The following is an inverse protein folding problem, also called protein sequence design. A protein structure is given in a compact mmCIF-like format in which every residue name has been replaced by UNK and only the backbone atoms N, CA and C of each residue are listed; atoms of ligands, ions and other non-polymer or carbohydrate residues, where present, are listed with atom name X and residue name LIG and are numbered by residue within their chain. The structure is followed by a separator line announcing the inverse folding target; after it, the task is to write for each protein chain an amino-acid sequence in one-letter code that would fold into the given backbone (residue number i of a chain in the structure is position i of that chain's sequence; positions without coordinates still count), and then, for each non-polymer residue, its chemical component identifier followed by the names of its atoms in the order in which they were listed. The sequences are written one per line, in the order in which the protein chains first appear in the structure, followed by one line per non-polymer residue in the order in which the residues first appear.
data_IF_748363918189
#
_entry.id   IF_748363918189
#
_cell.length_a   1.000
_cell.length_b   1.000
_cell.length_c   1.000
_cell.angle_alpha   90.00
_cell.angle_beta   90.00
_cell.angle_gamma   90.00
#
_symmetry.space_group_name_H-M   'P 1'
#
loop_
_entity.id
_entity.type
_entity.pdbx_description
1 polymer ?
#
# COMPACT_ATOMS: atom_id res chain seq x y z
N UNK A 1 1.86 -2.35 -8.83
CA UNK A 1 1.17 -2.49 -8.01
C UNK A 1 0.82 -0.93 -7.38
N UNK A 2 1.79 0.15 -6.84
CA UNK A 2 1.40 1.27 -6.36
C UNK A 2 0.67 2.21 -7.35
N UNK A 3 0.46 1.87 -8.35
CA UNK A 3 -0.90 2.51 -9.64
C UNK A 3 -2.10 2.17 -9.71
N UNK A 4 -1.37 0.80 -9.41
CA UNK A 4 -3.48 0.11 -10.07
C UNK A 4 -3.62 -0.15 -8.81
N UNK A 5 -3.34 -0.39 -7.30
CA UNK A 5 -4.00 -0.11 -6.23
C UNK A 5 -4.53 1.25 -6.11
N UNK A 6 -3.99 2.32 -6.40
CA UNK A 6 -4.82 3.22 -6.18
C UNK A 6 -5.42 3.92 -6.67
N UNK A 7 -5.91 3.30 -8.72
CA UNK A 7 -6.94 3.33 -9.13
C UNK A 7 -8.31 2.37 -8.78
N UNK A 8 -8.27 1.12 -8.34
CA UNK A 8 -8.61 0.16 -7.91
C UNK A 8 -9.22 0.36 -6.35
N UNK A 9 -8.56 1.48 -5.94
CA UNK A 9 -9.02 2.36 -3.94
C UNK A 9 -10.33 2.96 -5.17
N UNK A 10 -10.39 3.19 -6.24
CA UNK A 10 -11.55 4.06 -6.70
C UNK A 10 -12.62 3.33 -7.05
N UNK A 11 -12.38 2.28 -7.60
CA UNK A 11 -13.78 1.28 -7.96
C UNK A 11 -13.68 1.20 -9.81
N UNK A 12 -11.54 1.77 -9.83
CA UNK A 12 -11.64 2.01 -11.81
C UNK A 12 -10.93 0.59 -11.66
N UNK A 13 -11.15 0.20 -13.07
CA UNK A 13 -10.61 -1.10 -13.72
C UNK A 13 -9.41 -0.73 -14.68
N UNK A 14 -8.18 -1.15 -14.09
CA UNK A 14 -7.37 -0.87 -14.93
C UNK A 14 -7.22 -1.20 -16.26
N UNK A 15 -7.17 -0.63 -17.55
CA UNK A 15 -7.04 -1.15 -18.73
C UNK A 15 -5.60 -1.31 -19.94
N UNK A 16 -4.95 0.14 -19.31
CA UNK A 16 -3.90 0.68 -19.56
C UNK A 16 -2.72 1.16 -18.83
N UNK A 17 -1.51 0.59 -18.78
CA UNK A 17 -0.30 1.33 -18.28
C UNK A 17 0.80 1.64 -19.10
N UNK A 18 1.29 3.28 -18.81
CA UNK A 18 2.79 2.99 -19.22
C UNK A 18 3.90 3.42 -18.47
N UNK A 19 4.97 3.88 -18.82
CA UNK A 19 5.94 4.05 -17.87
C UNK A 19 6.90 4.92 -18.44
N UNK A 20 7.62 5.59 -17.60
CA UNK A 20 8.43 6.30 -17.92
C UNK A 20 9.85 6.44 -16.88
N UNK A 21 11.16 5.52 -17.70
CA UNK A 21 12.33 5.26 -16.86
C UNK A 21 13.42 5.95 -17.54
N UNK A 22 13.52 7.43 -17.21
CA UNK A 22 14.85 8.39 -17.23
C UNK A 22 16.15 7.65 -16.17
N UNK A 23 17.06 7.89 -17.07
CA UNK A 23 18.32 7.09 -16.53
C UNK A 23 19.60 8.02 -16.84
N UNK A 24 20.32 8.30 -15.89
CA UNK A 24 21.85 9.20 -15.91
C UNK A 24 22.86 8.37 -17.28
N UNK A 25 22.29 7.19 -17.68
CA UNK A 25 23.64 6.72 -18.82
C UNK A 25 22.03 5.72 -19.13
N UNK A 26 22.67 5.09 -20.36
CA UNK A 26 21.41 3.83 -20.94
C UNK A 26 22.23 2.65 -20.35
N UNK A 27 23.46 2.09 -19.76
CA UNK A 27 23.95 0.74 -18.99
C UNK A 27 23.29 0.49 -18.56
N UNK A 28 22.27 1.45 -17.31
CA UNK A 28 22.03 1.54 -16.11
C UNK A 28 20.54 0.34 -16.59
N UNK A 29 19.71 0.86 -17.08
CA UNK A 29 18.49 0.51 -17.81
C UNK A 29 18.52 -0.83 -18.64
N UNK A 30 19.64 -0.39 -19.70
CA UNK A 30 19.88 -1.49 -20.89
C UNK A 30 21.01 -2.62 -20.19
N UNK A 31 20.98 -2.96 -19.17
CA UNK A 31 21.84 -4.09 -18.55
C UNK A 31 20.73 -5.25 -18.46
N UNK A 32 20.81 -6.05 -18.81
CA UNK A 32 20.57 -7.63 -19.10
C UNK A 32 19.92 -8.02 -17.87
N UNK A 33 20.93 -7.82 -16.97
CA UNK A 33 20.29 -8.28 -15.53
C UNK A 33 19.13 -7.62 -14.91
N UNK A 34 19.07 -5.92 -14.80
CA UNK A 34 18.12 -5.35 -14.68
C UNK A 34 16.88 -5.50 -15.15
N UNK A 35 16.72 -5.56 -16.86
CA UNK A 35 15.50 -5.50 -17.83
C UNK A 35 15.05 -7.23 -17.86
N UNK A 36 15.58 -7.81 -17.25
CA UNK A 36 15.34 -9.46 -17.26
C UNK A 36 14.22 -9.17 -16.24
N UNK A 37 14.48 -8.47 -14.72
CA UNK A 37 13.75 -8.72 -13.25
C UNK A 37 13.21 -8.10 -13.51
N UNK A 38 13.18 -6.89 -14.27
CA UNK A 38 12.69 -5.49 -14.35
C UNK A 38 10.64 -6.10 -15.15
N UNK A 39 11.46 -6.65 -16.51
CA UNK A 39 10.26 -6.98 -17.41
C UNK A 39 9.31 -7.84 -16.91
N UNK A 40 10.37 -8.56 -16.15
CA UNK A 40 9.42 -10.09 -15.57
C UNK A 40 8.14 -9.60 -14.39
N UNK A 41 9.23 -8.78 -13.62
CA UNK A 41 8.04 -8.38 -12.84
C UNK A 41 6.43 -7.42 -12.72
N UNK A 42 7.13 -6.39 -13.78
CA UNK A 42 6.12 -5.69 -14.54
C UNK A 42 4.98 -6.31 -15.54
N UNK A 43 5.15 -7.39 -16.23
CA UNK A 43 4.64 -8.54 -17.10
C UNK A 43 3.69 -9.25 -15.98
N UNK A 44 4.18 -9.35 -14.87
CA UNK A 44 3.30 -10.14 -14.04
C UNK A 44 2.61 -9.62 -13.09
N UNK A 45 2.96 -8.21 -12.80
CA UNK A 45 2.16 -7.32 -12.58
C UNK A 45 0.84 -6.78 -13.65
N UNK A 46 0.96 -6.65 -14.86
CA UNK A 46 0.09 -6.63 -15.96
C UNK A 46 -0.79 -7.84 -16.07
N UNK A 47 -0.23 -9.04 -15.69
CA UNK A 47 -1.20 -10.34 -16.02
C UNK A 47 -2.00 -10.54 -15.29
N UNK A 48 -1.52 -9.69 -13.58
CA UNK A 48 -2.28 -10.24 -12.33
C UNK A 48 -3.53 -9.11 -12.61
N UNK A 49 -3.84 -8.01 -12.70
CA UNK A 49 -4.40 -7.06 -13.28
C UNK A 49 -5.39 -7.11 -14.06
N UNK A 50 -4.85 -7.62 -15.29
CA UNK A 50 -5.38 -7.97 -16.58
C UNK A 50 -5.63 -6.38 -17.12
N UNK A 51 -4.38 -5.87 -17.17
CA UNK A 51 -4.06 -4.78 -18.20
C UNK A 51 -2.96 -4.46 -19.09
N UNK A 52 -2.64 -3.59 -20.16
CA UNK A 52 -1.75 -3.80 -21.04
C UNK A 52 -0.45 -2.63 -21.11
N UNK A 53 0.48 -3.11 -20.94
CA UNK A 53 0.84 -2.04 -20.98
C UNK A 53 1.54 -1.81 -22.84
N UNK A 54 0.99 -0.22 -23.03
CA UNK A 54 0.69 0.19 -24.52
C UNK A 54 1.84 1.24 -24.91
N UNK A 55 2.55 1.74 -24.18
CA UNK A 55 3.49 2.75 -24.18
C UNK A 55 4.01 3.38 -22.88
N UNK A 56 5.39 3.80 -23.71
CA UNK A 56 6.94 4.08 -22.77
C UNK A 56 7.79 4.71 -23.05
N UNK A 57 9.20 5.53 -22.58
CA UNK A 57 9.71 6.22 -22.34
C UNK A 57 11.01 5.88 -21.94
N UNK A 58 12.16 5.64 -22.14
CA UNK A 58 13.53 5.60 -21.38
C UNK A 58 14.91 6.35 -21.68
N UNK A 59 14.62 7.66 -21.69
CA UNK A 59 15.29 8.87 -21.98
C UNK A 59 16.69 8.59 -21.36
N UNK A 60 17.74 9.23 -21.87
CA UNK A 60 18.99 9.29 -20.92
C UNK A 60 18.82 10.72 -20.41
N UNK A 61 18.76 11.31 -19.37
CA UNK A 61 18.92 12.89 -19.01
C UNK A 61 20.21 12.48 -17.87
N UNK A 62 21.45 13.05 -18.66
CA UNK A 62 22.70 13.18 -17.93
C UNK A 62 22.29 14.57 -17.58
N UNK A 63 23.13 14.82 -16.40
CA UNK A 63 22.89 15.91 -15.44
C UNK A 63 21.97 16.17 -15.16
N UNK A 64 20.32 15.91 -15.27
CA UNK A 64 19.34 16.03 -14.46
C UNK A 64 18.69 14.76 -13.64
N UNK A 65 19.79 13.75 -13.89
CA UNK A 65 19.32 12.38 -12.82
C UNK A 65 20.84 12.12 -12.40
N UNK A 66 21.37 11.89 -10.88
CA UNK A 66 22.41 11.91 -10.50
C UNK A 66 23.23 10.42 -11.20
N UNK A 67 24.64 10.32 -11.36
CA UNK A 67 25.23 9.27 -12.21
C UNK A 67 24.87 8.08 -11.11
N UNK A 68 25.05 7.38 -12.30
CA UNK A 68 24.39 6.11 -11.68
C UNK A 68 23.12 5.84 -11.26
N UNK A 69 22.02 6.42 -10.92
CA UNK A 69 20.62 6.34 -11.07
C UNK A 69 19.83 6.42 -11.91
N UNK A 70 18.59 5.66 -11.79
CA UNK A 70 17.52 5.84 -12.56
C UNK A 70 16.24 5.97 -12.07
N UNK A 71 15.42 6.65 -12.45
CA UNK A 71 13.63 6.92 -11.60
C UNK A 71 12.66 5.89 -12.63
N UNK A 72 11.52 6.04 -11.86
CA UNK A 72 10.81 5.17 -12.62
C UNK A 72 9.18 5.95 -12.59
N UNK A 73 8.61 5.74 -13.17
CA UNK A 73 7.12 6.95 -13.42
C UNK A 73 6.28 6.32 -14.18
N UNK A 74 5.22 6.33 -13.69
CA UNK A 74 3.94 5.88 -15.02
C UNK A 74 2.81 6.33 -14.43
N UNK A 75 1.95 6.23 -15.59
CA UNK A 75 0.27 7.09 -15.67
C UNK A 75 -0.47 5.50 -16.48
N UNK A 76 -1.67 5.30 -15.99
CA UNK A 76 -2.67 4.15 -16.14
C UNK A 76 -3.66 5.19 -16.56
N UNK A 77 -4.64 4.36 -17.74
CA UNK A 77 -6.12 4.83 -17.41
C UNK A 77 -6.84 3.29 -17.64
N UNK A 78 -7.81 3.87 -16.64
CA UNK A 78 -9.16 3.39 -16.75
C UNK A 78 -10.47 3.23 -16.53
N UNK A 79 -11.27 2.05 -16.63
CA UNK A 79 -12.95 2.51 -17.02
C UNK A 79 -13.41 2.04 -15.85
N UNK A 80 -14.04 3.29 -15.44
CA UNK A 80 -15.29 3.09 -14.27
C UNK A 80 -16.75 2.35 -14.96
N UNK A 81 -17.00 1.46 -14.27
CA UNK A 81 -18.37 0.30 -14.70
C UNK A 81 -19.35 1.26 -15.41
N UNK A 82 -20.61 1.49 -16.40
CA UNK A 82 -21.15 2.57 -16.35
C UNK A 82 -22.40 2.59 -15.04
N UNK A 83 -22.12 3.98 -15.01
CA UNK A 83 -23.25 4.14 -14.04
C UNK A 83 -22.59 3.94 -12.50
N UNK A 84 -21.30 3.90 -12.54
CA UNK A 84 -20.73 3.28 -11.13
C UNK A 84 -20.19 5.13 -10.34
N UNK A 85 -20.32 5.17 -9.12
CA UNK A 85 -19.68 6.51 -8.97
C UNK A 85 -18.00 6.46 -8.42
N UNK A 86 -16.99 6.71 -8.11
CA UNK A 86 -15.81 6.95 -7.56
C UNK A 86 -16.12 6.75 -6.09
N UNK A 87 -15.26 5.15 -5.57
CA UNK A 87 -15.31 5.01 -4.14
C UNK A 87 -14.80 6.38 -4.05
N UNK A 88 -14.90 6.77 -2.86
CA UNK A 88 -14.60 8.08 -1.80
C UNK A 88 -15.17 7.89 0.01
N UNK A 89 -14.26 9.25 0.42
CA UNK A 89 -14.39 9.01 1.98
C UNK A 89 -15.41 9.54 1.69
N UNK A 90 -16.23 10.08 1.44
CA UNK A 90 -17.53 11.04 1.42
C UNK A 90 -18.85 10.36 1.65
N UNK A 91 -18.91 8.79 1.20
CA UNK A 91 -19.84 8.31 1.71
C UNK A 91 -19.31 7.55 3.86
N UNK A 92 -18.45 7.59 3.94
CA UNK A 92 -18.19 7.25 5.15
C UNK A 92 -19.08 7.35 5.93
N UNK A 93 -19.48 6.77 7.09
CA UNK A 93 -20.76 6.69 7.88
C UNK A 93 -20.28 6.06 9.81
N UNK A 94 -20.34 6.68 10.64
CA UNK A 94 -20.92 5.97 12.03
C UNK A 94 -21.26 4.90 11.92
N UNK A 95 -20.85 3.86 12.36
CA UNK A 95 -20.71 2.04 11.99
C UNK A 95 -20.43 1.40 11.49
N UNK A 96 -19.23 2.08 10.31
CA UNK A 96 -19.18 1.34 8.91
C UNK A 96 -18.03 0.42 9.66
N UNK A 97 -17.80 -0.68 8.89
CA UNK A 97 -16.80 -1.62 9.08
C UNK A 97 -15.50 -1.09 9.00
N UNK A 98 -14.63 -1.76 9.32
CA UNK A 98 -13.05 -1.81 8.41
C UNK A 98 -12.57 -3.31 8.51
N UNK A 99 -12.11 -3.45 7.37
CA UNK A 99 -11.22 -4.77 6.89
C UNK A 99 -10.19 -4.37 6.41
N UNK A 100 -9.27 -5.04 6.88
CA UNK A 100 -7.91 -4.80 7.14
C UNK A 100 -7.23 -6.00 6.07
N UNK A 101 -6.39 -5.65 4.97
CA UNK A 101 -5.64 -6.82 4.28
C UNK A 101 -4.50 -6.92 4.26
N UNK A 102 -4.11 -7.91 4.45
CA UNK A 102 -2.17 -7.89 4.92
C UNK A 102 -1.55 -7.12 3.81
N UNK A 103 -0.01 -6.47 4.35
CA UNK A 103 1.28 -6.12 3.61
C UNK A 103 2.09 -7.35 3.61
N UNK A 104 3.29 -7.62 2.37
CA UNK A 104 4.25 -8.34 2.37
C UNK A 104 5.47 -7.92 2.97
N UNK A 105 5.23 -6.39 3.28
CA UNK A 105 6.54 -5.80 3.74
C UNK A 105 6.62 -4.25 3.61
N UNK A 106 7.09 -3.17 3.72
CA UNK A 106 6.89 -1.76 3.65
C UNK A 106 6.20 -0.95 2.31
N UNK A 107 5.92 -2.70 0.88
CA UNK A 107 5.48 -1.75 -0.04
C UNK A 107 6.58 -0.96 -1.18
N UNK A 108 6.16 -0.15 -1.02
CA UNK A 108 6.28 1.67 -1.89
C UNK A 108 6.90 2.38 -0.99
N UNK A 109 6.78 2.13 0.69
CA UNK A 109 7.32 3.71 1.26
C UNK A 109 8.30 3.54 2.35
N UNK A 110 9.00 4.58 2.70
CA UNK A 110 9.45 4.46 4.35
C UNK A 110 11.00 4.43 3.75
N UNK A 111 11.65 3.95 2.37
CA UNK A 111 12.96 3.26 1.95
C UNK A 111 13.98 4.37 2.18
N UNK A 112 13.78 5.36 2.20
CA UNK A 112 14.93 6.44 2.57
C UNK A 112 15.39 5.74 3.78
N UNK A 113 14.30 5.69 5.13
CA UNK A 113 14.58 5.08 6.41
C UNK A 113 15.27 4.05 6.60
N UNK A 114 14.58 3.14 5.35
CA UNK A 114 15.49 1.90 5.39
C UNK A 114 16.56 1.77 4.71
N UNK A 115 17.22 2.30 3.79
CA UNK A 115 18.31 2.67 2.97
C UNK A 115 19.42 3.03 4.15
N UNK A 116 19.02 4.64 5.08
CA UNK A 116 19.50 5.02 5.99
C UNK A 116 20.07 3.72 7.04
N UNK A 117 19.07 2.56 7.51
CA UNK A 117 19.28 1.53 8.22
C UNK A 117 20.44 0.48 7.84
N UNK A 118 20.39 0.15 6.61
CA UNK A 118 21.30 -0.58 5.67
C UNK A 118 22.99 -0.23 6.40
N UNK A 119 23.02 1.47 6.29
CA UNK A 119 24.17 1.77 5.98
C UNK A 119 25.02 1.54 7.73
N UNK A 120 23.93 1.16 8.56
CA UNK A 120 24.53 1.00 9.86
C UNK A 120 24.91 -0.45 10.36
N UNK A 121 23.63 -1.51 9.59
CA UNK A 121 24.10 -2.63 9.77
C UNK A 121 25.24 -3.55 9.68
N UNK A 122 25.63 -4.25 10.43
CA UNK A 122 26.84 -4.91 10.15
C UNK A 122 27.24 -6.13 8.44
N UNK A 123 25.94 -6.28 7.91
CA UNK A 123 26.66 -6.35 7.11
C UNK A 123 25.91 -5.70 5.94
N UNK A 124 24.95 -4.63 6.00
CA UNK A 124 24.21 -3.84 5.24
C UNK A 124 22.98 -4.52 4.92
N UNK A 125 22.21 -4.39 3.83
CA UNK A 125 21.62 -5.13 3.12
C UNK A 125 21.80 -6.71 3.46
N UNK A 126 22.88 -7.74 3.72
CA UNK A 126 22.59 -9.10 3.83
C UNK A 126 23.21 -9.37 5.12
N UNK A 127 22.51 -8.38 6.07
CA UNK A 127 22.32 -9.14 7.25
C UNK A 127 21.23 -9.84 7.69
N UNK A 128 21.12 -10.38 8.59
CA UNK A 128 19.67 -11.86 8.30
C UNK A 128 18.84 -10.98 9.55
N UNK A 129 17.99 -11.52 9.41
CA UNK A 129 16.50 -10.98 10.31
C UNK A 129 16.18 -12.39 11.15
N UNK A 130 15.37 -11.96 11.85
CA UNK A 130 15.11 -13.61 12.64
C UNK A 130 14.68 -14.68 12.26
N UNK A 131 13.80 -14.14 11.04
CA UNK A 131 13.24 -14.85 10.21
C UNK A 131 14.03 -15.79 8.68
N UNK A 132 15.29 -15.52 9.32
CA UNK A 132 16.21 -16.13 8.20
C UNK A 132 16.82 -15.20 6.74
N UNK A 133 15.59 -14.55 6.35
CA UNK A 133 15.71 -13.78 5.36
C UNK A 133 16.91 -12.61 5.32
N UNK A 134 17.43 -12.23 4.38
CA UNK A 134 18.16 -10.77 4.39
C UNK A 134 17.62 -10.02 4.10
N UNK A 135 17.91 -8.48 5.12
CA UNK A 135 17.69 -7.55 4.87
C UNK A 135 17.01 -6.91 3.51
N UNK A 136 17.94 -6.84 2.66
CA UNK A 136 17.21 -6.85 1.01
C UNK A 136 16.26 -7.58 0.55
N UNK A 137 15.83 -8.57 1.11
CA UNK A 137 15.02 -9.29 0.58
C UNK A 137 13.81 -8.85 1.43
N UNK A 138 13.81 -8.99 2.66
CA UNK A 138 12.67 -8.30 3.28
C UNK A 138 11.89 -6.93 3.10
N UNK A 139 13.32 -5.96 2.74
CA UNK A 139 12.42 -4.72 2.67
C UNK A 139 11.85 -4.56 0.49
N UNK A 140 12.36 -5.53 0.20
CA UNK A 140 12.24 -5.76 -1.35
C UNK A 140 11.13 -6.92 -1.48
N UNK A 141 10.49 -7.15 -0.82
CA UNK A 141 9.17 -8.20 -0.97
C UNK A 141 7.71 -7.61 -1.82
N UNK A 142 7.41 -8.28 -3.00
CA UNK A 142 6.74 -7.62 -3.58
C UNK A 142 5.42 -6.70 -3.27
N UNK A 143 4.96 -5.70 -3.34
CA UNK A 143 4.14 -5.33 -2.97
C UNK A 143 2.69 -5.97 -3.55
N UNK A 144 1.92 -5.84 -2.74
CA UNK A 144 0.86 -6.84 -3.44
C UNK A 144 0.12 -6.07 -3.86
N UNK A 145 -0.74 -6.80 -5.01
CA UNK A 145 -1.70 -6.64 -6.26
C UNK A 145 -3.22 -6.64 -5.37
N UNK A 146 -3.45 -5.93 -5.21
CA UNK A 146 -5.31 -5.81 -4.63
C UNK A 146 -6.03 -5.32 -5.53
N UNK A 147 -5.73 -4.95 -6.86
CA UNK A 147 -6.78 -4.99 -7.81
C UNK A 147 -7.34 -6.10 -8.11
N UNK A 148 -7.27 -7.29 -8.13
CA UNK A 148 -8.17 -8.62 -8.08
C UNK A 148 -8.88 -8.77 -7.28
N UNK A 149 -8.42 -8.71 -5.62
CA UNK A 149 -9.25 -8.40 -4.87
C UNK A 149 -10.48 -7.56 -5.19
N UNK A 150 -10.20 -6.23 -4.98
CA UNK A 150 -11.03 -5.10 -5.14
C UNK A 150 -12.19 -5.13 -6.63
N UNK A 151 -11.63 -5.97 -7.65
CA UNK A 151 -12.38 -6.21 -8.81
C UNK A 151 -13.66 -7.19 -8.12
N UNK A 152 -13.23 -8.46 -7.57
CA UNK A 152 -13.93 -9.52 -7.17
C UNK A 152 -15.00 -9.00 -6.22
N UNK A 153 -14.53 -8.27 -5.55
CA UNK A 153 -15.57 -7.96 -4.31
C UNK A 153 -16.45 -7.23 -4.75
N UNK A 154 -16.22 -5.89 -6.31
CA UNK A 154 -17.25 -4.63 -6.61
C UNK A 154 -18.45 -6.63 -7.45
N UNK A 155 -17.43 -7.09 -7.79
CA UNK A 155 -18.94 -8.25 -8.90
C UNK A 155 -19.25 -9.08 -8.02
N UNK A 156 -18.83 -9.23 -6.49
CA UNK A 156 -19.79 -9.78 -5.39
C UNK A 156 -21.06 -8.76 -5.06
N UNK A 157 -20.70 -7.85 -5.96
CA UNK A 157 -22.38 -6.31 -5.41
C UNK A 157 -22.21 -5.75 -4.14
N UNK A 158 -20.47 -5.93 -3.71
CA UNK A 158 -20.24 -5.62 -2.31
C UNK A 158 -20.17 -3.98 -2.46
N UNK A 159 -20.51 -3.10 -2.16
CA UNK A 159 -20.25 -1.66 -2.21
C UNK A 159 -19.24 -0.64 -1.27
N UNK A 160 -18.47 -0.90 -1.40
CA UNK A 160 -17.19 -0.32 -0.02
C UNK A 160 -18.11 1.06 0.06
N UNK A 161 -18.16 1.92 0.81
CA UNK A 161 -18.10 3.04 1.47
C UNK A 161 -16.86 3.88 1.18
N UNK A 162 -15.58 3.10 1.45
CA UNK A 162 -14.35 3.80 1.47
C UNK A 162 -13.21 2.63 0.86
N UNK A 163 -12.08 2.87 0.20
CA UNK A 163 -10.73 2.02 -0.24
C UNK A 163 -9.76 3.00 0.50
N UNK A 164 -8.93 2.20 0.95
CA UNK A 164 -7.50 3.10 1.62
C UNK A 164 -6.56 2.44 1.16
N UNK A 165 -5.60 2.45 0.16
CA UNK A 165 -4.19 1.93 0.27
C UNK A 165 -3.15 2.81 1.07
N UNK A 166 -2.53 1.86 2.32
CA UNK A 166 -1.97 2.23 3.06
C UNK A 166 -0.06 2.29 2.56
N UNK A 167 -0.10 3.27 2.37
CA UNK A 167 1.66 3.65 2.09
C UNK A 167 2.08 5.02 2.72
N UNK A 168 2.37 6.35 1.87
CA UNK A 168 3.06 7.00 2.76
C UNK A 168 1.67 7.79 3.91
N UNK A 169 3.09 8.00 4.89
CA UNK A 169 2.22 8.28 6.29
C UNK A 169 1.46 7.14 6.82
N UNK A 170 1.86 5.54 6.12
CA UNK A 170 1.09 4.88 7.70
C UNK A 170 -0.46 5.09 7.76
N UNK A 171 -0.66 4.20 8.83
CA UNK A 171 -1.71 3.85 9.39
C UNK A 171 -2.61 6.22 9.19
N UNK A 172 -1.93 7.09 9.09
CA UNK A 172 -2.78 7.98 9.45
C UNK A 172 -3.82 8.42 8.14
N UNK A 173 -3.14 7.49 7.14
CA UNK A 173 -3.71 7.84 5.82
C UNK A 173 -5.66 7.25 6.02
N UNK A 174 -6.08 6.48 7.26
CA UNK A 174 -7.39 6.65 7.22
C UNK A 174 -8.06 7.33 7.41
N UNK A 175 -7.20 8.51 8.25
CA UNK A 175 -7.85 9.96 8.53
C UNK A 175 -8.33 10.71 7.43
N UNK A 176 -8.27 10.48 6.36
CA UNK A 176 -8.57 11.41 4.96
C UNK A 176 -9.10 11.34 4.94
N UNK A 177 -11.10 11.29 5.37
CA UNK A 177 -11.93 12.05 5.52
C UNK A 177 -12.31 13.29 6.78
N UNK A 178 -12.77 14.07 5.74
CA UNK A 178 -12.80 15.56 6.72
C UNK A 178 -13.76 15.35 7.73
N UNK A 179 -14.54 14.39 7.92
CA UNK A 179 -15.45 13.82 8.92
C UNK A 179 -15.01 13.71 10.45
N UNK A 180 -14.91 14.27 11.64
CA UNK A 180 -14.36 13.68 12.60
C UNK A 180 -14.93 12.60 12.88
N UNK A 181 -14.13 11.20 12.67
CA UNK A 181 -14.75 10.21 12.82
C UNK A 181 -13.27 9.56 14.00
N UNK A 182 -13.63 8.70 14.70
CA UNK A 182 -12.42 7.90 15.81
C UNK A 182 -12.41 6.37 14.97
N UNK A 183 -11.40 5.96 14.20
CA UNK A 183 -11.60 5.16 13.43
C UNK A 183 -10.52 3.80 14.60
N UNK A 184 -11.53 3.46 15.04
CA UNK A 184 -11.79 1.92 16.42
C UNK A 184 -10.98 1.24 15.55
N UNK A 185 -10.09 0.63 15.87
CA UNK A 185 -9.11 -0.81 15.58
C UNK A 185 -8.99 -1.79 16.75
N UNK A 186 -9.98 -2.38 16.93
CA UNK A 186 -10.18 -3.83 17.34
C UNK A 186 -9.22 -4.64 17.53
N UNK A 187 -9.21 -5.45 16.46
CA UNK A 187 -8.25 -6.24 15.62
C UNK A 187 -7.14 -5.77 14.58
N UNK A 188 -6.11 -6.49 15.05
CA UNK A 188 -4.65 -6.34 14.19
C UNK A 188 -4.27 -7.42 13.19
N UNK A 189 -3.67 -7.09 12.62
CA UNK A 189 -2.64 -8.52 11.85
C UNK A 189 -1.13 -8.57 12.37
N UNK A 190 -0.94 -9.95 12.17
CA UNK A 190 0.50 -9.64 12.64
C UNK A 190 1.17 -8.90 12.06
N UNK A 191 2.20 -8.38 12.32
CA UNK A 191 3.05 -7.65 12.19
C UNK A 191 4.45 -8.27 11.73
N UNK A 192 4.81 -8.31 10.23
CA UNK A 192 5.57 -8.46 9.49
C UNK A 192 7.39 -8.27 9.86
N UNK A 193 7.99 -9.08 10.10
CA UNK A 193 9.32 -9.40 10.69
C UNK A 193 10.18 -8.33 10.59
N UNK A 194 10.19 -7.89 9.15
CA UNK A 194 10.65 -6.56 8.71
C UNK A 194 10.33 -5.25 9.68
N UNK A 195 9.62 -5.02 10.05
CA UNK A 195 9.21 -3.94 10.84
C UNK A 195 9.73 -4.21 12.36
N UNK A 196 9.40 -5.48 12.54
CA UNK A 196 10.10 -5.74 14.07
C UNK A 196 11.76 -5.61 14.16
N UNK A 197 12.55 -6.27 12.92
CA UNK A 197 14.26 -5.80 13.22
C UNK A 197 14.15 -4.22 13.10
N UNK A 198 12.92 -3.49 11.74
CA UNK A 198 13.42 -2.06 12.28
C UNK A 198 13.17 -1.35 13.45
N UNK A 199 12.06 -1.70 14.17
CA UNK A 199 12.27 -1.48 15.58
C UNK A 199 13.15 -1.32 16.53
N UNK A 200 13.48 -3.02 16.44
CA UNK A 200 14.67 -3.43 17.37
C UNK A 200 16.15 -2.69 17.10
N UNK A 201 16.24 -2.18 15.95
CA UNK A 201 17.52 -1.74 15.15
C UNK A 201 17.59 -0.28 15.60
N UNK A 202 16.66 0.29 15.41
CA UNK A 202 16.19 1.38 15.10
C UNK A 202 15.92 2.18 16.83
N UNK A 203 15.25 1.65 17.47
CA UNK A 203 14.48 1.90 19.01
C UNK A 203 12.93 3.07 18.39
N UNK A 204 12.44 2.96 17.20
CA UNK A 204 12.06 3.44 16.61
C UNK A 204 10.09 2.71 17.89
N UNK A 205 9.54 3.98 18.28
CA UNK A 205 8.35 3.33 18.81
C UNK A 205 7.34 2.52 17.93
N UNK A 206 6.53 1.61 18.73
CA UNK A 206 5.39 1.21 17.46
C UNK A 206 4.61 2.31 16.83
N UNK A 207 4.02 3.11 17.96
CA UNK A 207 2.98 4.40 17.33
C UNK A 207 3.79 5.61 16.14
N UNK A 208 5.34 5.38 16.22
CA UNK A 208 6.22 5.85 14.88
C UNK A 208 5.96 5.27 14.02
N UNK A 209 6.39 3.43 14.08
CA UNK A 209 6.23 2.88 12.84
C UNK A 209 5.11 3.02 12.23
N UNK A 210 3.76 2.61 12.86
CA UNK A 210 2.16 3.04 12.24
C UNK A 210 2.59 4.22 11.42
N UNK A 211 2.99 5.03 11.87
CA UNK A 211 2.82 6.71 11.15
C UNK A 211 3.47 6.65 10.11
N UNK A 212 4.62 5.98 9.83
CA UNK A 212 5.48 5.89 8.83
C UNK A 212 5.57 4.38 7.64
N UNK A 213 5.22 3.80 8.02
CA UNK A 213 4.95 2.71 7.74
C UNK A 213 3.53 1.97 7.37
N UNK A 214 2.91 1.21 6.20
CA UNK A 214 1.88 0.06 6.60
C UNK A 214 1.60 -0.70 7.62
N UNK A 215 3.28 -1.22 8.62
CA UNK A 215 2.88 -2.05 9.68
C UNK A 215 2.13 -3.09 9.37
N UNK A 216 2.22 -3.97 8.31
CA UNK A 216 1.42 -5.20 8.25
C UNK A 216 0.31 -5.15 7.51
N UNK A 217 -0.49 -3.83 7.40
CA UNK A 217 -1.50 -3.07 6.70
C UNK A 217 -1.61 -2.96 5.40
N UNK A 218 -1.39 -3.52 4.41
CA UNK A 218 -1.55 -2.68 2.73
C UNK A 218 -2.57 -2.20 2.18
N UNK A 219 -3.95 -2.61 2.83
CA UNK A 219 -5.28 -1.66 2.46
C UNK A 219 -6.46 -1.81 3.65
N UNK A 220 -6.79 -1.06 3.43
CA UNK A 220 -8.15 -1.19 4.52
C UNK A 220 -9.75 -0.60 3.78
N UNK A 221 -10.51 -1.18 3.36
CA UNK A 221 -11.69 -1.57 3.24
C UNK A 221 -12.96 -1.06 3.92
N UNK A 222 -13.58 0.13 3.62
CA UNK A 222 -14.45 0.36 5.02
C UNK A 222 -15.90 -0.31 3.77
N UNK A 223 -16.91 -0.97 5.13
CA UNK A 223 -18.18 -1.28 4.55
C UNK A 223 -19.43 -0.98 5.45
N UNK A 224 -20.62 -1.12 4.62
CA UNK A 224 -21.69 -0.43 5.74
C UNK A 224 -22.12 -1.31 6.85
N UNK A 225 -21.67 -2.56 6.53
CA UNK A 225 -22.53 -3.89 7.56
C UNK A 225 -21.33 -4.97 8.01
N UNK A 226 -21.72 -5.50 8.98
CA UNK A 226 -20.68 -6.79 9.45
C UNK A 226 -20.50 -7.96 8.48
N UNK A 227 -21.97 -8.24 7.60
CA UNK A 227 -22.03 -9.05 6.59
C UNK A 227 -21.13 -8.87 5.65
N UNK A 228 -20.97 -7.53 5.21
CA UNK A 228 -20.10 -7.53 3.73
C UNK A 228 -18.85 -7.16 4.06
N UNK A 229 -18.67 -6.61 5.49
CA UNK A 229 -17.41 -6.79 5.87
C UNK A 229 -16.99 -8.43 5.93
N UNK A 230 -17.51 -9.74 6.62
CA UNK A 230 -17.48 -10.86 6.29
C UNK A 230 -16.76 -11.08 5.02
N UNK A 231 -17.72 -11.14 4.36
CA UNK A 231 -17.81 -11.42 2.70
C UNK A 231 -16.46 -10.71 2.09
N UNK A 232 -16.12 -9.64 1.88
CA UNK A 232 -14.57 -8.77 1.92
C UNK A 232 -13.85 -10.43 2.35
N UNK A 233 -13.38 -10.70 4.04
CA UNK A 233 -12.07 -11.51 4.12
C UNK A 233 -12.48 -12.79 3.77
N UNK A 234 -13.90 -13.07 3.63
CA UNK A 234 -13.95 -14.68 2.27
C UNK A 234 -13.60 -14.30 0.93
N UNK A 235 -13.22 -13.32 0.30
CA UNK A 235 -13.22 -13.01 -1.09
C UNK A 235 -11.41 -12.83 -0.94
N UNK A 236 -10.89 -11.78 -0.08
CA UNK A 236 -9.44 -11.87 0.63
C UNK A 236 -9.13 -13.37 0.09
N UNK A 237 -9.87 -13.93 0.84
CA UNK A 237 -8.99 -15.55 1.22
C UNK A 237 -8.87 -16.31 -0.54
N UNK A 238 -9.84 -16.16 -0.64
CA UNK A 238 -10.44 -16.69 -2.35
C UNK A 238 -8.52 -16.21 -3.32
N UNK A 239 -8.75 -14.91 -2.77
CA UNK A 239 -7.51 -14.09 -3.13
C UNK A 239 -6.42 -14.46 -2.71
N UNK A 240 -5.81 -15.56 -2.32
CA UNK A 240 -4.83 -16.10 -1.16
C UNK A 240 -4.23 -14.38 -0.35
N UNK A 241 -5.18 -13.85 0.09
CA UNK A 241 -4.49 -12.87 1.36
C UNK A 241 -5.29 -12.71 2.04
N UNK A 242 -4.51 -12.48 3.44
CA UNK A 242 -5.25 -12.33 5.23
C UNK A 242 -5.99 -11.03 5.09
N UNK A 243 -7.12 -11.01 5.38
CA UNK A 243 -7.87 -10.45 5.97
C UNK A 243 -8.59 -10.46 7.07
N UNK A 244 -8.78 -9.46 8.11
CA UNK A 244 -9.65 -9.32 9.22
C UNK A 244 -10.60 -8.27 9.21
N UNK A 245 -11.79 -8.62 10.08
CA UNK A 245 -12.88 -7.37 10.52
C UNK A 245 -11.79 -6.66 11.64
N UNK A 246 -11.10 -5.88 11.28
CA UNK A 246 -10.75 -4.95 11.90
C UNK A 246 -11.13 -3.72 12.98
N UNK A 247 -12.67 -3.64 12.50
CA UNK A 247 -13.15 -2.37 13.70
C UNK A 247 -13.97 -1.89 13.06
N UNK A 248 -14.21 -0.54 13.37
CA UNK A 248 -15.61 0.09 12.95
C UNK A 248 -15.24 1.91 12.88
N UNK A 249 -15.92 2.84 12.50
CA UNK A 249 -15.67 4.19 12.78
C UNK A 249 -17.07 4.30 13.67
N UNK A 250 -16.56 4.91 14.73
CA UNK A 250 -16.93 5.83 16.00
C UNK A 250 -17.34 7.02 15.75
N UNK A 251 -18.64 7.87 16.24
CA UNK A 251 -18.26 9.58 16.21
C UNK A 251 -17.23 10.07 17.20
N UNK A 252 -17.12 11.05 16.75
CA UNK A 252 -15.84 11.38 17.40
C UNK A 252 -15.78 12.85 17.35
N UNK A 253 -14.86 13.53 18.30
CA UNK A 253 -14.85 15.24 18.31
C UNK A 253 -14.06 15.65 17.01
N UNK A 254 -12.84 15.17 17.45
CA UNK A 254 -11.89 14.90 15.97
C UNK A 254 -11.57 13.57 15.45
N UNK A 255 -10.36 13.95 14.42
CA UNK A 255 -10.33 12.93 13.70
C UNK A 255 -9.29 11.96 14.45
N UNK A 256 -9.14 10.42 14.77
CA UNK A 256 -8.40 9.50 15.07
C UNK A 256 -8.36 8.43 14.65
N UNK A 257 -7.34 7.71 14.79
CA UNK A 257 -7.34 6.48 14.79
C UNK A 257 -6.70 5.40 16.46
N UNK A 258 -7.52 4.82 16.91
CA UNK A 258 -7.73 4.30 17.93
C UNK A 258 -7.02 2.76 18.23
N UNK A 259 -6.14 1.95 18.49
CA UNK A 259 -5.76 1.41 17.37
C UNK A 259 -5.52 0.46 19.53
N UNK A 260 -6.76 -0.65 19.75
CA UNK A 260 -6.74 -1.15 21.05
C UNK A 260 -6.29 -1.89 21.67
N UNK A 261 -5.89 -2.96 20.76
CA UNK A 261 -5.00 -3.84 21.38
C UNK A 261 -3.49 -3.06 21.65
N UNK A 262 -2.60 -2.32 21.15
CA UNK A 262 -1.76 -1.68 21.64
C UNK A 262 -2.11 -0.32 22.19
N UNK A 263 -3.09 0.21 22.91
CA UNK A 263 -3.68 1.57 23.57
C UNK A 263 -2.52 2.68 22.86
N UNK A 264 -2.86 2.64 21.62
CA UNK A 264 -2.11 3.76 20.94
C UNK A 264 -3.36 4.66 20.01
N UNK A 265 -2.84 5.75 19.84
CA UNK A 265 -3.90 6.73 19.75
C UNK A 265 -3.02 7.42 18.56
N UNK A 266 -3.48 7.79 17.19
CA UNK A 266 -2.85 8.47 16.23
C UNK A 266 -3.96 10.23 16.37
N UNK A 267 -3.56 11.45 16.18
CA UNK A 267 -4.22 12.07 15.80
C UNK A 267 -4.14 13.32 14.93
N UNK A 268 -5.05 13.76 14.23
CA UNK A 268 -4.60 14.46 12.82
C UNK A 268 -4.39 15.60 13.33
N UNK A 269 -3.44 16.39 14.20
CA UNK A 269 -2.49 17.54 14.64
C UNK A 269 -2.65 18.17 13.00
N UNK A 270 -1.93 17.87 11.94
CA UNK A 270 -1.93 18.58 10.63
C UNK A 270 -2.01 17.97 9.48
N UNK A 271 -2.90 16.94 9.12
CA UNK A 271 -3.05 15.82 8.24
C UNK A 271 -3.98 16.14 7.37
N UNK A 272 -3.35 17.41 6.84
CA UNK A 272 -4.18 18.21 5.26
C UNK A 272 -3.56 17.59 4.44
N UNK A 273 -4.02 16.04 4.04
CA UNK A 273 -3.68 15.81 2.21
C UNK A 273 -4.47 16.65 1.65
N UNK A 274 -3.81 17.51 0.53
CA UNK A 274 -4.01 18.28 -0.28
C UNK A 274 -5.42 18.93 0.34
N UNK A 275 -5.67 20.55 -0.01
CA UNK A 275 -6.82 21.48 0.06
C UNK A 275 -7.03 21.26 -1.82
#
# INVERSE_FOLDING_TARGET
AVMTNDAASTGMQTVLISLYLPSSNPEIVFSPTFMKGFLAGFVHGCKEVGCVYFSGETPQLKNKIYPGKLDIAGALFGLMPLGAKPIDSRKLAVGNKIVFVESTGPHDNGFTSLRELATRLPKGYHTKLDDGREYYEAINAPTVLYTPLVQDMLAAGIEPTNIEPISGHGWQKLMRSKKPFSYHIQNVLPVPEVFKFVEKQTGTSQKEMIKIFNYGVGLAIFVESEADAKKVVEIAKKNKLKAIVAGELKAAKKREVFVEPWNITLESDNFLLGQ
#
